data_IF_118863293358
#
_entry.id   IF_118863293358
#
_cell.length_a   1.000
_cell.length_b   1.000
_cell.length_c   1.000
_cell.angle_alpha   90.00
_cell.angle_beta   90.00
_cell.angle_gamma   90.00
#
_symmetry.space_group_name_H-M   'P 1'
#
loop_
_entity.id
_entity.type
_entity.pdbx_description
1 polymer ?
#
# COMPACT_ATOMS: atom_id res chain seq x y z
N UNK A 1 9.00 18.44 30.98
CA UNK A 1 9.38 18.91 29.58
C UNK A 1 9.83 17.84 29.22
N UNK A 2 9.43 16.83 27.49
CA UNK A 2 8.04 17.43 27.28
C UNK A 2 7.25 16.38 26.55
N UNK A 3 6.31 16.03 27.30
CA UNK A 3 5.43 14.74 26.64
C UNK A 3 4.69 14.60 25.43
N UNK A 4 5.64 14.16 24.31
CA UNK A 4 5.24 13.56 23.09
C UNK A 4 3.70 13.39 23.09
N UNK A 5 2.68 14.07 22.94
CA UNK A 5 1.32 13.84 22.90
C UNK A 5 1.05 12.67 21.51
N UNK A 6 1.00 11.74 22.42
CA UNK A 6 1.04 10.52 20.69
C UNK A 6 -0.48 10.62 20.66
N UNK A 7 -0.87 11.10 19.38
CA UNK A 7 -2.29 11.97 18.56
C UNK A 7 -2.65 10.08 18.95
N UNK A 8 -3.65 10.24 19.02
CA UNK A 8 -4.85 9.08 19.16
C UNK A 8 -4.75 8.00 18.18
N UNK A 9 -4.64 6.96 17.58
CA UNK A 9 -4.65 6.54 16.45
C UNK A 9 -5.90 6.16 15.49
N UNK A 10 -7.14 7.31 15.46
CA UNK A 10 -8.22 7.43 15.47
C UNK A 10 -8.80 7.33 14.09
N UNK A 11 -7.46 7.48 13.10
CA UNK A 11 -7.44 7.26 11.77
C UNK A 11 -7.33 5.71 11.51
N UNK A 12 -6.68 4.82 11.89
CA UNK A 12 -6.38 3.47 11.52
C UNK A 12 -7.27 2.38 11.21
N UNK A 13 -8.46 2.31 12.00
CA UNK A 13 -9.75 1.35 11.56
C UNK A 13 -10.35 1.16 10.27
N UNK A 14 -10.44 2.37 9.71
CA UNK A 14 -10.83 3.43 8.89
C UNK A 14 -10.17 3.35 7.31
N UNK A 15 -9.46 3.20 7.28
CA UNK A 15 -8.22 3.28 6.00
C UNK A 15 -8.36 1.87 5.61
N UNK A 16 -8.61 1.41 5.75
CA UNK A 16 -9.31 -0.33 5.13
C UNK A 16 -10.56 -0.61 4.64
N UNK A 17 -11.52 0.84 4.93
CA UNK A 17 -12.99 0.63 4.89
C UNK A 17 -12.81 0.96 2.85
N UNK A 18 -12.38 2.43 2.95
CA UNK A 18 -12.24 3.33 1.32
C UNK A 18 -11.04 3.60 1.20
N UNK A 19 -10.88 3.61 -0.06
CA UNK A 19 -9.40 4.14 -1.11
C UNK A 19 -9.51 5.47 -0.78
N UNK A 20 -8.57 6.10 -0.99
CA UNK A 20 -8.15 7.41 -1.10
C UNK A 20 -7.28 8.21 -2.26
N UNK A 21 -8.21 8.79 -3.26
CA UNK A 21 -7.22 8.93 -4.36
C UNK A 21 -6.58 7.75 -5.31
N UNK A 22 -7.04 6.82 -5.17
CA UNK A 22 -6.11 5.67 -5.86
C UNK A 22 -5.44 6.24 -7.63
N UNK A 23 -3.99 6.39 -7.59
CA UNK A 23 -3.06 6.18 -8.61
C UNK A 23 -3.20 5.65 -9.60
N UNK A 24 -3.09 4.08 -9.75
CA UNK A 24 -2.91 3.24 -10.57
C UNK A 24 -3.07 2.09 -9.96
N UNK A 25 -3.64 1.14 -11.11
CA UNK A 25 -3.80 -0.13 -11.39
C UNK A 25 -2.96 -1.49 -11.60
N UNK A 26 -2.13 -2.00 -11.32
CA UNK A 26 -1.48 -2.94 -11.88
C UNK A 26 -1.94 -4.42 -11.78
N UNK A 27 -1.43 -5.43 -12.92
CA UNK A 27 -2.09 -6.94 -12.51
C UNK A 27 -1.03 -7.95 -13.29
N UNK A 28 -0.28 -8.69 -12.36
CA UNK A 28 0.22 -10.43 -12.57
C UNK A 28 -0.59 -10.65 -13.85
N UNK A 29 -0.18 -10.97 -15.17
CA UNK A 29 -1.18 -11.78 -15.63
C UNK A 29 -1.09 -13.41 -15.62
N UNK A 30 0.10 -13.28 -14.72
CA UNK A 30 0.64 -15.33 -14.50
C UNK A 30 -0.15 -15.28 -13.36
N UNK A 31 -0.09 -15.20 -12.07
CA UNK A 31 -0.94 -15.47 -10.98
C UNK A 31 -1.81 -14.82 -10.40
N UNK A 32 -3.27 -13.87 -11.28
CA UNK A 32 -3.78 -13.43 -11.45
C UNK A 32 -4.34 -12.14 -9.59
N UNK A 33 -2.76 -11.90 -9.47
CA UNK A 33 -2.87 -10.82 -8.76
C UNK A 33 -3.21 -9.12 -9.41
N UNK A 34 -3.25 -8.46 -8.78
CA UNK A 34 -3.66 -7.61 -9.05
C UNK A 34 -3.30 -6.55 -7.54
N UNK A 35 -2.24 -4.99 -8.04
CA UNK A 35 -2.05 -4.15 -7.41
C UNK A 35 -2.32 -2.59 -7.79
N UNK A 36 -2.97 -2.06 -6.44
CA UNK A 36 -3.62 -0.90 -6.29
C UNK A 36 -2.51 0.46 -5.67
N UNK A 37 -2.68 1.33 -6.39
CA UNK A 37 -1.66 2.45 -5.20
C UNK A 37 -2.96 3.08 -4.68
N UNK A 38 -2.79 3.21 -3.73
CA UNK A 38 -3.67 3.73 -2.64
C UNK A 38 -3.20 5.24 -2.26
N UNK A 39 -2.49 6.21 -3.42
CA UNK A 39 -1.66 7.51 -3.37
C UNK A 39 -1.97 8.34 -1.82
N UNK A 40 -3.28 8.24 -1.56
CA UNK A 40 -3.33 8.99 -0.18
C UNK A 40 -3.55 8.44 1.42
N UNK A 41 -3.47 7.25 1.17
CA UNK A 41 -2.99 6.39 2.10
C UNK A 41 -1.78 5.92 2.28
N UNK A 42 -0.63 6.12 1.24
CA UNK A 42 0.56 6.71 1.64
C UNK A 42 0.91 4.56 1.61
N UNK A 43 0.50 3.62 0.59
CA UNK A 43 0.19 2.85 0.18
C UNK A 43 -0.02 1.79 -1.04
N UNK A 44 0.29 0.64 -1.31
CA UNK A 44 0.03 -0.37 -2.23
C UNK A 44 -0.83 -1.79 -1.80
N UNK A 45 -2.35 -2.01 -2.32
CA UNK A 45 -2.64 -2.96 -1.73
C UNK A 45 -2.55 -4.20 -2.92
N UNK A 46 -2.61 -5.56 -2.30
CA UNK A 46 -2.31 -6.94 -3.61
C UNK A 46 -3.72 -7.25 -2.75
N UNK A 47 -4.17 -7.62 -4.48
CA UNK A 47 -5.59 -8.49 -3.60
C UNK A 47 -5.40 -9.44 -5.04
N UNK A 48 -6.09 -10.32 -4.94
CA UNK A 48 -6.30 -11.36 -6.16
C UNK A 48 -7.32 -11.15 -6.95
N UNK A 49 -7.52 -11.68 -7.98
CA UNK A 49 -8.87 -11.61 -8.99
C UNK A 49 -10.16 -11.79 -8.78
N UNK A 50 -10.36 -12.45 -6.99
CA UNK A 50 -11.71 -12.19 -6.65
C UNK A 50 -11.81 -10.72 -6.15
N UNK A 51 -10.49 -10.29 -5.60
CA UNK A 51 -10.85 -8.85 -5.05
C UNK A 51 -10.24 -9.20 -3.24
N UNK A 52 -10.15 -10.21 -3.27
CA UNK A 52 -9.48 -10.46 -1.71
C UNK A 52 -8.29 -9.86 -1.80
N UNK A 53 -8.00 -9.11 -0.66
CA UNK A 53 -7.02 -8.69 0.01
C UNK A 53 -5.95 -9.49 0.53
N UNK A 54 -4.55 -9.36 -0.42
CA UNK A 54 -3.80 -10.76 -0.08
C UNK A 54 -2.60 -9.89 0.92
N UNK A 55 -2.01 -9.04 0.54
CA UNK A 55 -1.64 -7.98 1.02
C UNK A 55 -1.18 -6.62 1.39
N UNK A 56 -0.59 -6.19 1.31
CA UNK A 56 -0.40 -4.25 1.72
C UNK A 56 0.83 -3.77 1.93
N UNK A 57 1.70 -3.05 0.80
CA UNK A 57 2.96 -2.46 1.06
C UNK A 57 2.68 -0.96 2.06
N UNK A 58 3.03 -0.65 2.72
CA UNK A 58 3.06 0.88 3.25
C UNK A 58 2.64 1.43 4.37
N UNK A 59 3.02 1.60 5.61
CA UNK A 59 2.39 1.88 6.56
C UNK A 59 2.19 3.83 6.92
N UNK A 60 2.58 4.32 6.63
CA UNK A 60 2.58 6.08 6.52
C UNK A 60 3.40 6.64 5.48
N UNK A 61 2.97 7.80 5.85
CA UNK A 61 3.87 8.72 4.81
C UNK A 61 5.80 8.45 4.62
N UNK A 62 6.62 8.43 4.25
CA UNK A 62 7.98 8.61 4.43
C UNK A 62 8.65 7.60 3.18
N UNK A 63 9.69 7.46 2.87
CA UNK A 63 10.98 6.50 2.09
C UNK A 63 11.55 5.64 2.70
N UNK A 64 11.19 4.84 3.76
CA UNK A 64 11.99 4.01 4.40
C UNK A 64 11.86 2.32 4.02
N UNK A 65 12.67 1.86 3.58
CA UNK A 65 12.59 0.40 3.70
C UNK A 65 12.15 -0.11 4.41
N UNK A 66 11.53 -1.72 4.22
CA UNK A 66 11.27 -2.43 5.52
C UNK A 66 10.59 -3.55 4.65
N UNK A 67 9.73 -4.61 6.00
CA UNK A 67 9.06 -5.85 5.20
C UNK A 67 7.99 -4.61 4.93
N UNK A 68 7.30 -5.15 4.43
CA UNK A 68 5.51 -4.25 3.37
C UNK A 68 4.80 -3.77 4.38
N UNK A 69 4.52 -4.46 5.92
CA UNK A 69 4.08 -3.37 7.12
C UNK A 69 4.62 -2.20 7.47
N UNK A 70 5.96 -2.48 7.25
CA UNK A 70 7.11 -1.55 8.49
C UNK A 70 7.87 -0.15 7.06
N UNK A 71 7.65 -0.77 5.49
CA UNK A 71 8.17 0.09 4.72
C UNK A 71 7.28 1.50 4.76
N UNK A 72 7.61 2.66 4.26
CA UNK A 72 6.85 4.22 4.23
C UNK A 72 7.06 4.45 2.67
N UNK A 73 5.72 4.91 1.94
CA UNK A 73 5.49 5.43 0.79
C UNK A 73 5.24 6.64 0.62
N UNK A 74 5.55 7.59 -0.13
CA UNK A 74 5.53 8.87 -0.61
C UNK A 74 4.42 9.24 -1.61
N UNK A 75 3.06 8.98 -1.49
CA UNK A 75 1.46 8.85 -2.54
C UNK A 75 2.41 8.29 -3.71
N UNK A 76 2.32 6.83 -3.54
CA UNK A 76 2.31 5.93 -4.92
C UNK A 76 1.58 6.23 -5.66
N UNK A 77 2.23 5.93 -7.01
CA UNK A 77 0.94 6.23 -8.77
C UNK A 77 0.97 5.12 -9.43
N UNK A 78 2.12 5.24 -10.84
CA UNK A 78 2.23 4.19 -11.28
C UNK A 78 3.11 3.01 -10.51
N UNK A 79 2.53 1.60 -10.77
CA UNK A 79 3.27 0.37 -10.87
C UNK A 79 3.32 -0.83 -11.43
N UNK A 80 4.32 -1.32 -11.81
CA UNK A 80 4.36 -2.33 -13.01
C UNK A 80 5.34 -3.47 -12.06
N UNK A 81 4.27 -4.66 -12.58
CA UNK A 81 4.81 -6.52 -11.68
C UNK A 81 5.76 -6.73 -13.09
N UNK A 82 6.95 -7.56 -12.56
CA UNK A 82 7.97 -7.98 -13.27
C UNK A 82 8.20 -9.73 -12.88
N UNK A 83 7.22 -10.41 -13.58
CA UNK A 83 7.16 -11.46 -13.18
C UNK A 83 8.06 -12.59 -12.98
N UNK A 84 9.22 -12.12 -14.23
CA UNK A 84 10.18 -13.01 -13.62
C UNK A 84 10.93 -12.70 -12.42
N UNK A 85 11.33 -11.47 -12.31
CA UNK A 85 12.12 -11.41 -11.04
C UNK A 85 11.24 -11.17 -9.59
N UNK A 86 9.68 -11.31 -10.15
CA UNK A 86 8.79 -10.92 -8.77
C UNK A 86 9.18 -10.13 -7.76
N UNK A 87 9.45 -8.97 -8.58
CA UNK A 87 9.75 -7.22 -8.22
C UNK A 87 8.19 -6.48 -9.10
N UNK A 88 7.74 -6.10 -8.12
CA UNK A 88 6.85 -4.36 -8.03
C UNK A 88 7.76 -3.41 -8.10
N UNK A 89 8.04 -2.13 -9.58
CA UNK A 89 8.29 -1.57 -9.57
C UNK A 89 7.04 -0.15 -9.64
#
# INVERSE_FOLDING_TARGET
QTEAIKRPLACSSMQNLLLHFPGGISSDEGSNCLFLSDTNHHRIIIFDGSGKILDCIGSSPGFEDGDFEAAKLMRPAASFYHGTEDCLY
#
